data_IF_981402518481
#
_entry.id   IF_981402518481
#
_cell.length_a   1.000
_cell.length_b   1.000
_cell.length_c   1.000
_cell.angle_alpha   90.00
_cell.angle_beta   90.00
_cell.angle_gamma   90.00
#
_symmetry.space_group_name_H-M   'P 1'
#
loop_
_entity.id
_entity.type
_entity.pdbx_description
1 polymer ?
#
# COMPACT_ATOMS: atom_id res chain seq x y z
N UNK A 1 -1.79 57.75 2.86
CA UNK A 1 -2.57 56.74 2.51
C UNK A 1 -1.56 54.85 2.69
N UNK A 2 -2.42 54.50 3.67
CA UNK A 2 -2.07 53.40 4.24
C UNK A 2 -2.59 52.33 3.66
N UNK A 3 -1.61 51.35 4.25
CA UNK A 3 -1.65 49.92 3.15
C UNK A 3 -2.92 49.33 3.57
N UNK A 4 -4.14 48.86 2.30
CA UNK A 4 -5.26 48.25 3.01
C UNK A 4 -5.41 46.80 2.74
N UNK A 5 -3.92 46.05 2.65
CA UNK A 5 -4.48 44.75 2.31
C UNK A 5 -3.59 44.11 3.33
N UNK A 6 -4.23 43.05 4.29
CA UNK A 6 -3.82 42.25 5.32
C UNK A 6 -3.16 41.24 4.70
N UNK A 7 -3.40 40.75 3.50
CA UNK A 7 -2.16 39.25 3.13
C UNK A 7 -0.87 39.70 2.93
N UNK A 8 -0.10 39.19 2.92
CA UNK A 8 1.34 39.32 2.65
C UNK A 8 1.76 39.55 0.89
N UNK A 9 2.49 40.42 0.51
CA UNK A 9 2.78 40.81 -0.77
C UNK A 9 3.79 39.63 -0.94
N UNK A 10 3.93 39.03 -2.30
CA UNK A 10 4.36 37.67 -2.67
C UNK A 10 6.15 38.09 -2.28
N UNK A 11 6.97 37.62 -1.46
CA UNK A 11 8.16 37.31 -1.39
C UNK A 11 8.69 36.82 -2.56
N UNK A 12 9.92 37.44 -2.98
CA UNK A 12 10.90 36.49 -4.24
C UNK A 12 12.11 36.11 -3.03
N UNK A 13 11.70 34.69 -2.79
CA UNK A 13 12.55 33.78 -2.14
C UNK A 13 13.48 33.59 -2.70
N UNK A 14 14.72 32.75 -2.00
CA UNK A 14 15.96 32.90 -2.64
C UNK A 14 16.28 32.50 -3.87
N UNK A 15 16.41 32.30 -4.44
CA UNK A 15 16.52 31.86 -5.96
C UNK A 15 17.95 30.74 -6.03
N UNK A 16 17.16 29.28 -5.93
CA UNK A 16 17.92 28.17 -5.05
C UNK A 16 18.77 28.12 -6.82
N UNK A 17 20.65 28.49 -6.45
CA UNK A 17 21.30 28.70 -7.07
C UNK A 17 21.69 27.11 -8.16
N UNK A 18 21.48 26.11 -7.57
CA UNK A 18 21.27 24.46 -7.93
C UNK A 18 20.59 24.23 -8.26
N UNK A 19 19.01 24.67 -8.50
CA UNK A 19 18.04 24.11 -9.40
C UNK A 19 17.99 24.68 -10.62
N UNK A 20 18.40 24.23 -11.87
CA UNK A 20 17.96 24.51 -13.10
C UNK A 20 16.86 23.26 -13.54
N UNK A 21 16.13 23.53 -14.68
CA UNK A 21 15.18 23.03 -15.37
C UNK A 21 15.64 21.98 -15.71
N UNK A 22 16.90 22.14 -16.14
CA UNK A 22 17.80 20.72 -17.03
C UNK A 22 17.97 19.32 -16.06
N UNK A 23 18.31 20.21 -14.54
CA UNK A 23 18.70 19.16 -13.49
C UNK A 23 17.49 18.51 -13.08
N UNK A 24 16.36 19.02 -13.05
CA UNK A 24 15.15 18.34 -12.67
C UNK A 24 14.73 17.60 -13.46
N UNK A 25 14.47 17.79 -14.79
CA UNK A 25 14.71 17.37 -16.33
C UNK A 25 14.99 15.79 -15.62
N UNK A 26 16.37 15.82 -15.82
CA UNK A 26 17.35 14.64 -15.79
C UNK A 26 17.12 14.25 -14.91
N UNK A 27 17.22 14.52 -13.39
CA UNK A 27 16.27 13.47 -11.84
C UNK A 27 15.28 12.71 -12.34
N UNK A 28 14.09 13.16 -13.07
CA UNK A 28 13.34 12.87 -13.19
C UNK A 28 12.50 11.27 -14.50
N UNK A 29 13.51 11.93 -15.52
CA UNK A 29 13.78 10.63 -16.21
C UNK A 29 14.47 9.47 -15.71
N UNK A 30 15.31 9.98 -14.59
CA UNK A 30 16.37 8.57 -14.24
C UNK A 30 15.19 7.50 -13.09
N UNK A 31 14.34 8.75 -12.28
CA UNK A 31 13.33 7.96 -11.97
C UNK A 31 12.16 6.99 -12.54
N UNK A 32 11.73 8.12 -14.05
CA UNK A 32 11.18 7.13 -14.86
C UNK A 32 11.74 6.23 -15.29
N UNK A 33 13.17 5.76 -15.53
CA UNK A 33 13.78 4.18 -16.06
C UNK A 33 13.82 3.42 -15.45
N UNK A 34 14.24 3.99 -14.01
CA UNK A 34 14.22 3.05 -12.84
C UNK A 34 13.53 3.66 -11.43
N UNK A 35 12.51 3.11 -11.19
CA UNK A 35 11.78 3.55 -9.79
C UNK A 35 12.66 3.00 -8.65
N UNK A 36 13.36 2.27 -8.88
CA UNK A 36 14.13 1.69 -7.54
C UNK A 36 15.24 2.22 -7.03
N UNK A 37 15.79 3.09 -7.70
CA UNK A 37 17.38 4.26 -7.33
C UNK A 37 16.69 4.81 -6.27
N UNK A 38 17.67 4.60 -5.06
CA UNK A 38 17.52 5.52 -4.25
C UNK A 38 18.05 7.02 -4.40
N UNK A 39 17.44 7.86 -3.54
CA UNK A 39 17.84 9.28 -3.47
C UNK A 39 19.20 9.47 -3.73
N UNK A 40 20.59 8.65 -3.21
CA UNK A 40 21.87 8.69 -2.96
C UNK A 40 22.15 8.66 -4.29
N UNK A 41 21.12 7.49 -4.95
CA UNK A 41 22.17 6.80 -6.60
C UNK A 41 21.75 7.79 -7.12
N UNK A 42 20.80 8.15 -7.25
CA UNK A 42 20.09 9.69 -7.90
C UNK A 42 20.89 10.69 -8.04
N UNK A 43 20.76 11.37 -6.60
CA UNK A 43 22.01 12.49 -6.84
C UNK A 43 23.55 12.35 -7.41
N UNK A 44 24.19 10.98 -7.16
CA UNK A 44 25.32 10.55 -7.25
C UNK A 44 25.11 10.64 -9.17
N UNK A 45 24.28 10.46 -9.91
CA UNK A 45 24.53 10.52 -11.00
C UNK A 45 23.96 11.24 -11.88
N UNK A 46 22.90 12.10 -11.03
CA UNK A 46 22.78 13.95 -11.17
C UNK A 46 23.08 14.97 -11.00
N UNK A 47 24.40 14.38 -10.65
CA UNK A 47 25.56 15.55 -10.04
C UNK A 47 25.49 16.36 -9.00
N UNK A 48 24.25 16.14 -8.14
CA UNK A 48 23.94 17.14 -7.25
C UNK A 48 24.04 16.74 -6.07
N UNK A 49 23.63 17.78 -5.14
CA UNK A 49 23.54 17.34 -3.27
C UNK A 49 22.38 16.16 -3.30
N UNK A 50 22.95 15.70 -2.08
CA UNK A 50 21.76 14.42 -1.65
C UNK A 50 20.05 15.33 -1.24
N UNK A 51 20.77 16.42 -0.67
CA UNK A 51 20.05 17.50 0.01
C UNK A 51 18.80 18.01 -1.08
N UNK A 52 19.62 18.41 -2.39
CA UNK A 52 18.99 18.96 -3.67
C UNK A 52 18.53 18.14 -4.27
N UNK A 53 18.78 16.61 -4.63
CA UNK A 53 17.98 15.55 -4.76
C UNK A 53 16.42 15.36 -4.35
N UNK A 54 16.79 15.26 -2.92
CA UNK A 54 15.71 14.98 -2.22
C UNK A 54 14.62 16.31 -2.22
N UNK A 55 15.06 17.72 -2.31
CA UNK A 55 14.02 18.63 -2.07
C UNK A 55 13.53 18.60 -3.35
N UNK A 56 14.33 18.22 -5.02
CA UNK A 56 13.47 18.60 -5.88
C UNK A 56 12.24 17.40 -6.28
N UNK A 57 12.41 16.08 -5.54
CA UNK A 57 11.48 14.99 -5.21
C UNK A 57 10.79 15.61 -4.73
N UNK A 58 10.61 15.83 -3.53
CA UNK A 58 9.34 16.27 -2.38
C UNK A 58 8.22 17.47 -3.05
N UNK A 59 9.03 18.23 -3.68
CA UNK A 59 8.75 19.81 -3.78
C UNK A 59 7.70 20.26 -5.44
N UNK A 60 8.38 19.31 -6.38
CA UNK A 60 7.48 19.39 -7.70
C UNK A 60 6.48 18.23 -8.28
N UNK A 61 6.45 17.08 -7.24
CA UNK A 61 5.42 16.43 -7.54
C UNK A 61 5.25 15.00 -6.63
N UNK A 62 4.92 15.61 -4.89
CA UNK A 62 4.11 14.57 -4.80
C UNK A 62 4.65 13.33 -4.16
N UNK A 63 5.73 12.63 -4.42
CA UNK A 63 5.68 11.06 -4.84
C UNK A 63 4.85 10.24 -3.60
N UNK A 64 3.50 9.54 -4.41
CA UNK A 64 3.22 8.58 -3.57
C UNK A 64 4.21 7.45 -2.83
N UNK A 65 4.25 6.61 -2.37
CA UNK A 65 4.80 5.74 -1.61
C UNK A 65 4.21 4.46 -1.58
N UNK A 66 4.54 3.26 -2.15
CA UNK A 66 3.70 1.98 -2.46
C UNK A 66 3.70 1.36 -0.97
N UNK A 67 2.12 1.56 -0.45
CA UNK A 67 1.72 0.32 0.48
C UNK A 67 1.52 -0.96 0.46
N UNK A 68 2.26 -1.53 1.00
CA UNK A 68 2.02 -3.23 1.34
C UNK A 68 0.38 -3.40 1.86
N UNK A 69 -0.54 -4.07 1.35
CA UNK A 69 -1.21 -4.96 2.25
C UNK A 69 -1.17 -6.13 2.66
N UNK A 70 -0.23 -6.07 4.11
CA UNK A 70 -0.22 -7.55 4.69
C UNK A 70 -0.16 -7.41 6.26
N UNK A 71 -1.68 -7.42 6.93
CA UNK A 71 -1.86 -6.94 8.33
C UNK A 71 -2.24 -8.40 9.05
N UNK A 72 -0.79 -8.67 9.96
CA UNK A 72 -0.91 -9.30 11.28
C UNK A 72 -0.18 -8.24 12.18
N UNK A 73 -1.04 -8.00 12.56
CA UNK A 73 -1.07 -7.06 13.64
C UNK A 73 -0.78 -4.79 12.94
N UNK A 74 -2.23 -4.42 13.03
CA UNK A 74 -1.17 -3.17 12.11
C UNK A 74 -0.15 -2.48 12.65
N UNK A 75 0.46 -1.81 11.84
CA UNK A 75 1.52 -1.38 11.62
C UNK A 75 1.15 0.08 13.01
N UNK A 76 -0.49 0.22 12.87
CA UNK A 76 -0.40 1.20 13.64
C UNK A 76 -0.67 1.07 15.45
N UNK A 77 -0.92 -0.33 15.65
CA UNK A 77 -0.81 -0.51 16.65
C UNK A 77 0.35 -1.28 17.27
N UNK A 78 1.08 -1.58 16.43
CA UNK A 78 2.92 -1.51 16.78
C UNK A 78 3.50 -0.95 17.39
N UNK A 79 3.23 0.36 16.50
CA UNK A 79 4.08 1.82 16.63
C UNK A 79 4.10 1.98 17.97
N UNK A 80 5.46 1.95 18.32
CA UNK A 80 6.02 2.68 19.79
C UNK A 80 6.93 4.11 19.38
N UNK A 81 6.57 5.29 19.70
CA UNK A 81 7.52 6.50 19.84
C UNK A 81 8.90 6.42 20.59
N UNK A 82 9.78 5.82 19.91
CA UNK A 82 10.89 6.30 21.00
C UNK A 82 11.82 7.16 20.29
N UNK A 83 13.21 7.31 21.08
CA UNK A 83 14.13 8.51 21.27
C UNK A 83 15.39 7.42 20.29
N UNK A 84 15.61 8.79 19.15
CA UNK A 84 16.98 8.01 18.95
C UNK A 84 18.00 7.40 19.38
N UNK A 85 18.50 7.06 20.81
CA UNK A 85 19.47 6.66 22.00
C UNK A 85 18.56 5.04 21.93
N UNK A 86 17.06 4.91 21.99
CA UNK A 86 16.69 3.24 22.48
C UNK A 86 16.82 2.72 20.90
N UNK A 87 17.17 1.18 21.93
CA UNK A 87 16.88 -0.22 20.94
C UNK A 87 15.40 -0.31 20.02
N UNK A 88 15.94 -0.42 18.62
CA UNK A 88 14.31 -0.57 18.11
C UNK A 88 13.75 -1.65 19.00
N UNK A 89 12.56 -2.03 18.79
CA UNK A 89 11.56 -3.12 19.18
C UNK A 89 11.98 -4.19 18.25
N UNK A 90 12.53 -5.60 18.70
CA UNK A 90 13.03 -6.73 17.82
C UNK A 90 11.42 -6.97 18.00
N UNK A 91 10.67 -7.09 17.12
CA UNK A 91 9.24 -8.02 16.84
C UNK A 91 9.88 -9.52 16.33
N UNK A 92 9.45 -10.34 17.04
CA UNK A 92 9.51 -11.52 16.92
C UNK A 92 9.72 -12.24 15.45
N UNK A 93 10.17 -12.92 14.10
CA UNK A 93 9.77 -13.13 13.35
C UNK A 93 8.26 -13.98 13.49
N UNK A 94 7.10 -13.84 12.84
CA UNK A 94 5.89 -14.51 12.62
C UNK A 94 6.35 -15.92 11.94
N UNK A 95 6.27 -16.93 12.45
CA UNK A 95 6.56 -18.59 11.84
C UNK A 95 5.43 -18.56 11.55
N UNK A 96 5.21 -19.16 10.66
CA UNK A 96 3.70 -19.60 10.13
C UNK A 96 3.20 -20.26 10.71
N UNK A 97 2.05 -20.35 11.72
CA UNK A 97 1.66 -21.22 12.31
C UNK A 97 1.58 -22.77 11.70
N UNK A 98 1.68 -23.71 11.93
CA UNK A 98 1.16 -24.99 11.68
C UNK A 98 0.01 -25.05 11.82
N UNK A 99 -1.17 -24.44 12.26
CA UNK A 99 -2.35 -24.45 12.11
C UNK A 99 -3.18 -23.37 10.83
N UNK A 100 -3.15 -23.69 10.10
CA UNK A 100 -3.86 -22.76 8.82
C UNK A 100 -5.54 -23.37 8.70
N UNK A 101 -5.89 -22.75 8.43
CA UNK A 101 -7.32 -23.18 7.87
C UNK A 101 -8.31 -22.57 6.98
N UNK A 102 -8.76 -23.29 6.07
CA UNK A 102 -9.25 -22.55 4.48
C UNK A 102 -10.47 -22.38 4.55
N UNK A 103 -11.25 -21.33 4.72
CA UNK A 103 -12.64 -21.10 4.58
C UNK A 103 -12.75 -20.64 3.08
N UNK A 104 -14.13 -21.54 2.51
CA UNK A 104 -15.11 -20.89 1.02
C UNK A 104 -15.95 -20.43 1.72
N UNK A 105 -16.09 -19.11 0.81
CA UNK A 105 -17.22 -18.47 0.66
C UNK A 105 -17.95 -17.99 -0.56
N UNK A 106 -19.20 -18.21 -0.21
CA UNK A 106 -20.20 -17.73 -1.57
C UNK A 106 -21.17 -16.42 -1.01
N UNK A 107 -21.15 -15.28 -2.09
CA UNK A 107 -22.36 -13.96 -1.36
C UNK A 107 -22.71 -13.49 -2.82
N UNK A 108 -23.54 -12.78 -2.67
CA UNK A 108 -24.47 -12.03 -3.39
C UNK A 108 -24.46 -10.18 -2.63
N UNK A 109 -24.91 -9.37 -3.38
CA UNK A 109 -25.74 -8.11 -2.99
C UNK A 109 -26.33 -8.30 -1.72
N UNK A 110 -26.87 -9.29 -1.52
CA UNK A 110 -27.89 -9.48 -0.06
C UNK A 110 -26.88 -9.93 1.25
N UNK A 111 -26.03 -10.91 0.30
CA UNK A 111 -24.92 -11.32 1.61
C UNK A 111 -24.45 -12.35 1.30
N UNK A 112 -24.07 -13.39 2.63
CA UNK A 112 -23.18 -14.82 2.61
C UNK A 112 -24.59 -15.69 2.42
N UNK A 113 -24.18 -16.71 0.92
CA UNK A 113 -24.92 -17.93 0.66
C UNK A 113 -24.39 -19.03 1.13
N UNK A 114 -23.72 -19.48 0.93
CA UNK A 114 -22.76 -20.46 1.52
C UNK A 114 -21.37 -19.88 2.38
N UNK A 115 -21.23 -21.06 3.20
CA UNK A 115 -19.77 -20.81 3.47
C UNK A 115 -19.00 -22.26 4.63
N UNK A 116 -18.17 -22.78 4.09
CA UNK A 116 -17.44 -24.32 5.01
C UNK A 116 -15.54 -24.16 5.73
N UNK A 117 -15.90 -24.03 5.95
CA UNK A 117 -14.01 -24.62 6.46
C UNK A 117 -13.68 -25.93 5.90
N UNK A 118 -12.47 -25.46 5.33
CA UNK A 118 -12.01 -27.16 4.68
C UNK A 118 -10.97 -27.72 6.17
N UNK A 119 -11.34 -28.76 6.05
CA UNK A 119 -10.77 -29.53 7.32
C UNK A 119 -9.31 -29.51 6.88
N UNK A 120 -8.47 -29.28 8.36
CA UNK A 120 -6.67 -29.37 8.63
C UNK A 120 -6.68 -30.02 7.83
N UNK A 121 -5.21 -29.58 6.99
CA UNK A 121 -4.48 -30.97 6.75
C UNK A 121 -5.03 -31.43 5.27
N UNK A 122 -6.32 -30.73 4.71
CA UNK A 122 -6.94 -31.14 3.49
C UNK A 122 -6.69 -29.88 2.18
N UNK A 123 -6.21 -30.27 0.96
CA UNK A 123 -6.02 -29.05 -0.32
C UNK A 123 -7.81 -29.75 -0.94
N UNK A 124 -8.09 -28.20 -1.50
CA UNK A 124 -8.97 -28.14 -2.22
C UNK A 124 -8.93 -28.28 -3.67
N UNK A 125 -9.02 -29.56 -4.01
CA UNK A 125 -9.01 -30.40 -5.48
C UNK A 125 -10.46 -30.46 -6.11
N UNK A 126 -10.09 -30.90 -7.44
CA UNK A 126 -11.66 -30.50 -8.23
C UNK A 126 -12.93 -31.22 -7.58
N UNK A 127 -12.82 -32.53 -6.71
CA UNK A 127 -13.28 -33.45 -6.38
C UNK A 127 -14.16 -32.74 -5.41
N UNK A 128 -13.21 -32.15 -4.33
CA UNK A 128 -13.39 -31.76 -2.96
C UNK A 128 -14.55 -29.90 -3.34
N UNK A 129 -14.08 -29.24 -4.61
CA UNK A 129 -14.58 -28.25 -4.75
C UNK A 129 -15.72 -28.21 -5.72
N UNK A 130 -15.94 -29.67 -6.92
CA UNK A 130 -17.08 -30.12 -6.81
C UNK A 130 -17.86 -30.60 -5.97
N UNK A 131 -18.16 -31.07 -4.84
CA UNK A 131 -18.94 -30.94 -3.80
C UNK A 131 -19.25 -29.89 -2.84
N UNK A 132 -18.33 -28.83 -2.98
CA UNK A 132 -18.73 -28.01 -2.72
C UNK A 132 -19.96 -26.99 -2.76
N UNK A 133 -20.15 -27.00 -4.36
CA UNK A 133 -20.69 -26.50 -5.80
C UNK A 133 -22.16 -27.22 -5.38
N UNK A 134 -22.15 -28.25 -4.88
CA UNK A 134 -23.40 -29.05 -5.33
C UNK A 134 -24.35 -28.83 -4.09
N UNK A 135 -23.47 -28.38 -2.64
CA UNK A 135 -23.88 -27.36 -0.99
C UNK A 135 -24.24 -26.41 -1.86
N UNK A 136 -23.92 -25.59 -2.71
CA UNK A 136 -24.00 -24.34 -2.62
C UNK A 136 -25.33 -23.54 -4.01
N UNK A 137 -24.88 -24.75 -4.95
CA UNK A 137 -26.78 -24.73 -5.43
C UNK A 137 -27.57 -25.27 -4.36
N UNK A 138 -27.92 -26.24 -3.40
CA UNK A 138 -29.04 -26.00 -2.46
C UNK A 138 -28.98 -24.70 -1.39
N UNK A 139 -28.32 -24.46 -1.13
CA UNK A 139 -28.08 -23.39 -0.38
C UNK A 139 -28.89 -22.17 -1.47
N UNK A 140 -28.24 -21.99 -3.02
CA UNK A 140 -29.23 -20.88 -3.40
C UNK A 140 -30.76 -21.44 -3.20
N UNK A 141 -31.27 -22.85 -3.79
CA UNK A 141 -32.44 -22.99 -3.68
C UNK A 141 -33.16 -22.28 -2.27
N UNK A 142 -32.59 -22.73 -1.27
CA UNK A 142 -33.17 -22.83 -0.10
C UNK A 142 -33.06 -21.02 0.11
N UNK A 143 -31.81 -20.65 -0.29
CA UNK A 143 -31.76 -18.86 0.44
C UNK A 143 -32.42 -17.67 -0.56
N UNK A 144 -32.34 -17.88 -1.48
CA UNK A 144 -32.53 -17.51 -2.65
C UNK A 144 -33.28 -18.51 -3.86
N UNK A 145 -34.97 -18.82 -3.89
CA UNK A 145 -36.00 -19.63 -4.49
C UNK A 145 -36.07 -18.64 -5.49
N UNK A 146 -36.14 -17.57 -5.78
CA UNK A 146 -36.63 -16.23 -6.64
C UNK A 146 -35.32 -15.86 -7.60
N UNK A 147 -33.90 -16.11 -7.25
CA UNK A 147 -33.05 -16.06 -8.07
C UNK A 147 -33.14 -17.31 -9.11
N UNK A 148 -32.96 -18.35 -8.68
CA UNK A 148 -33.23 -20.16 -8.96
C UNK A 148 -33.74 -20.10 -10.04
N UNK A 149 -35.40 -19.71 -10.09
CA UNK A 149 -36.57 -20.04 -11.14
C UNK A 149 -36.57 -19.09 -12.35
N UNK A 150 -35.45 -17.89 -12.11
CA UNK A 150 -35.40 -17.29 -13.96
C UNK A 150 -34.28 -17.82 -14.53
#
# INVERSE_FOLDING_TARGET
>A
DGRQSIKDDPRSGRPSTSRNDDVVANIYEKVRNDRRLTVRELANEAGVSIGSCHEILTDEKGNETWAYGYDPETKLQSSQWKTKFFPRPKKARQVRSNVKTMLIVFFDIEGIVHYEFVPHGQTVNQVFYKDVLIRFRERIREKRPEKWRS
#
